data_IF_944133125110
#
_entry.id   IF_944133125110
#
_cell.length_a   1.000
_cell.length_b   1.000
_cell.length_c   1.000
_cell.angle_alpha   90.00
_cell.angle_beta   90.00
_cell.angle_gamma   90.00
#
_symmetry.space_group_name_H-M   'P 1'
#
loop_
_entity.id
_entity.type
_entity.pdbx_description
1 polymer ?
#
# COMPACT_ATOMS: atom_id res chain seq x y z
N UNK A 1 -14.17 -3.81 23.82
CA UNK A 1 -14.51 -2.98 22.99
C UNK A 1 -14.48 -1.44 23.71
N UNK A 2 -13.18 -0.29 23.71
CA UNK A 2 -12.68 1.00 24.14
C UNK A 2 -13.64 1.68 23.83
N UNK A 3 -13.84 3.08 24.08
CA UNK A 3 -15.06 4.10 23.97
C UNK A 3 -14.50 4.84 22.88
N UNK A 4 -13.07 4.79 22.48
CA UNK A 4 -12.70 5.01 21.23
C UNK A 4 -13.07 4.17 20.45
N UNK A 5 -13.23 2.79 20.36
CA UNK A 5 -13.64 1.64 19.24
C UNK A 5 -14.75 2.29 19.22
N UNK A 6 -16.01 2.70 19.66
CA UNK A 6 -17.36 2.59 19.79
C UNK A 6 -17.80 4.22 18.76
N UNK A 7 -16.67 5.33 19.56
CA UNK A 7 -16.60 6.75 18.67
C UNK A 7 -16.51 6.36 17.61
N UNK A 8 -15.27 5.65 16.95
CA UNK A 8 -14.98 5.28 15.38
C UNK A 8 -15.81 4.94 14.65
N UNK A 9 -16.74 3.62 14.93
CA UNK A 9 -17.87 2.77 14.10
C UNK A 9 -19.35 3.90 14.51
N UNK A 10 -19.64 4.65 15.55
CA UNK A 10 -20.61 5.91 14.99
C UNK A 10 -20.22 6.94 14.25
N UNK A 11 -18.47 7.18 14.35
CA UNK A 11 -18.34 8.00 12.95
C UNK A 11 -18.68 7.37 11.84
N UNK A 12 -18.64 6.42 11.53
CA UNK A 12 -18.89 5.99 10.15
C UNK A 12 -20.14 6.32 10.07
N UNK A 13 -21.05 6.56 10.61
CA UNK A 13 -22.47 7.14 10.18
C UNK A 13 -22.17 8.98 8.95
N UNK A 14 -21.25 9.12 9.38
CA UNK A 14 -21.28 10.60 9.26
C UNK A 14 -20.60 10.33 7.21
N UNK A 15 -20.45 9.24 6.82
CA UNK A 15 -20.11 8.78 5.89
C UNK A 15 -21.06 9.38 4.58
N UNK A 16 -20.96 9.35 3.48
CA UNK A 16 -21.95 9.26 2.62
C UNK A 16 -22.40 8.22 1.99
N UNK A 17 -23.65 7.74 1.91
CA UNK A 17 -23.89 6.07 1.72
C UNK A 17 -23.18 5.18 0.95
N UNK A 18 -22.77 5.73 -0.52
CA UNK A 18 -21.39 5.52 -1.47
C UNK A 18 -20.83 4.66 -0.33
N UNK A 19 -19.87 5.75 0.34
CA UNK A 19 -18.67 5.18 0.79
C UNK A 19 -18.44 4.03 2.08
N UNK A 20 -20.21 4.57 2.47
CA UNK A 20 -20.65 3.40 3.47
C UNK A 20 -20.28 2.33 2.98
N UNK A 21 -21.09 1.88 1.98
CA UNK A 21 -21.31 0.51 1.72
C UNK A 21 -20.04 0.21 1.23
N UNK A 22 -19.42 1.05 0.35
CA UNK A 22 -17.75 0.69 0.57
C UNK A 22 -17.12 0.12 1.31
N UNK A 23 -16.83 0.46 2.47
CA UNK A 23 -16.69 0.22 4.01
C UNK A 23 -17.32 -1.11 4.41
N UNK A 24 -18.80 -1.18 4.38
CA UNK A 24 -18.84 -2.42 4.42
C UNK A 24 -18.80 -3.73 3.63
N UNK A 25 -18.20 -3.24 2.31
CA UNK A 25 -18.46 -4.61 1.88
C UNK A 25 -16.59 -4.67 1.53
N UNK A 26 -16.03 -3.81 2.64
CA UNK A 26 -14.57 -4.22 2.66
C UNK A 26 -13.52 -3.40 1.50
N UNK A 27 -14.24 -2.80 0.84
CA UNK A 27 -12.95 -2.13 -0.10
C UNK A 27 -12.50 -1.03 0.11
N UNK A 28 -12.91 -0.68 1.43
CA UNK A 28 -12.31 0.27 2.05
C UNK A 28 -11.78 -0.06 2.92
N UNK A 29 -10.92 -0.16 4.09
CA UNK A 29 -10.37 -0.19 5.31
C UNK A 29 -11.17 0.18 6.50
N UNK A 30 -11.45 -0.09 7.29
CA UNK A 30 -12.03 0.52 8.87
C UNK A 30 -11.37 1.65 8.88
N UNK A 31 -9.95 1.98 9.41
CA UNK A 31 -9.27 3.04 9.29
C UNK A 31 -9.13 4.29 8.92
N UNK A 32 -8.83 4.06 7.38
CA UNK A 32 -8.98 5.12 6.36
C UNK A 32 -10.48 5.20 6.14
N UNK A 33 -11.63 4.69 5.87
CA UNK A 33 -13.19 5.19 6.52
C UNK A 33 -13.59 6.29 7.67
N UNK A 34 -13.17 5.74 8.98
CA UNK A 34 -13.41 6.46 9.56
C UNK A 34 -12.59 8.05 9.34
N UNK A 35 -11.43 8.14 8.97
CA UNK A 35 -10.86 9.12 8.33
C UNK A 35 -11.75 10.28 7.59
N UNK A 36 -12.05 9.33 6.44
CA UNK A 36 -13.08 9.99 5.43
C UNK A 36 -14.17 10.44 6.12
N UNK A 37 -14.79 10.02 6.82
CA UNK A 37 -15.90 10.54 7.38
C UNK A 37 -15.90 11.59 8.33
N UNK A 38 -14.83 12.37 8.21
CA UNK A 38 -14.20 13.93 9.26
C UNK A 38 -14.49 14.77 8.06
N UNK A 39 -14.58 14.43 6.73
CA UNK A 39 -14.29 14.99 5.52
C UNK A 39 -15.65 15.53 4.99
N UNK A 40 -15.99 16.64 4.51
CA UNK A 40 -17.63 17.17 4.10
C UNK A 40 -18.13 16.03 3.08
N UNK A 41 -19.49 15.98 3.18
CA UNK A 41 -20.16 15.30 2.24
C UNK A 41 -19.94 15.63 0.77
N UNK A 42 -19.70 16.98 0.41
CA UNK A 42 -19.13 17.24 -1.21
C UNK A 42 -17.88 16.63 -1.50
N UNK A 43 -17.22 16.63 -0.38
CA UNK A 43 -15.95 16.26 -1.11
C UNK A 43 -15.33 14.31 -1.16
N UNK A 44 -16.88 14.08 0.37
CA UNK A 44 -16.71 12.25 0.17
C UNK A 44 -16.87 11.78 -1.11
N UNK A 45 -18.05 12.83 -1.68
CA UNK A 45 -18.52 12.06 -3.31
C UNK A 45 -17.82 12.22 -4.38
N UNK A 46 -17.22 13.35 -3.93
CA UNK A 46 -15.82 13.59 -5.25
C UNK A 46 -14.54 12.11 -4.91
N UNK A 47 -14.85 11.96 -3.56
CA UNK A 47 -13.46 10.56 -3.09
C UNK A 47 -14.18 8.93 -3.61
N UNK A 48 -15.58 9.34 -3.52
CA UNK A 48 -16.46 8.17 -4.07
C UNK A 48 -16.02 7.47 -5.96
N UNK A 49 -16.08 8.96 -6.36
CA UNK A 49 -15.43 9.06 -7.75
C UNK A 49 -14.42 8.45 -8.16
N UNK A 50 -13.79 9.19 -7.53
CA UNK A 50 -12.00 8.58 -7.59
C UNK A 50 -11.81 6.89 -6.94
N UNK A 51 -12.42 6.84 -6.23
CA UNK A 51 -12.22 5.44 -5.79
C UNK A 51 -12.82 4.41 -7.00
N UNK A 52 -13.93 4.67 -7.42
CA UNK A 52 -14.26 3.98 -8.86
C UNK A 52 -14.04 3.92 -9.85
N UNK A 53 -13.43 5.23 -10.01
CA UNK A 53 -12.53 5.78 -11.95
C UNK A 53 -11.28 4.63 -11.80
N UNK A 54 -10.67 4.85 -10.15
CA UNK A 54 -9.22 4.36 -10.30
C UNK A 54 -9.07 2.57 -10.06
N UNK A 55 -9.94 2.59 -9.46
CA UNK A 55 -10.56 0.91 -8.66
C UNK A 55 -9.86 0.37 -7.62
N UNK A 56 -9.28 1.51 -6.64
CA UNK A 56 -8.23 1.73 -5.47
C UNK A 56 -8.65 2.47 -4.60
N UNK A 57 -8.90 1.80 -3.55
CA UNK A 57 -9.13 2.74 -2.13
C UNK A 57 -8.38 3.45 -1.67
N UNK A 58 -8.23 4.87 -0.96
CA UNK A 58 -7.22 5.37 -0.42
C UNK A 58 -6.23 4.30 0.85
N UNK A 59 -5.31 4.76 0.95
CA UNK A 59 -4.60 4.29 1.99
C UNK A 59 -4.85 5.33 3.47
N UNK A 60 -4.47 4.93 4.57
CA UNK A 60 -4.91 5.62 5.80
C UNK A 60 -3.93 6.96 5.84
N UNK A 61 -2.45 7.12 5.22
CA UNK A 61 -2.05 8.50 5.07
C UNK A 61 -2.44 8.95 4.07
N UNK A 62 -2.84 8.81 2.70
CA UNK A 62 -3.90 9.60 2.17
C UNK A 62 -5.17 9.97 2.45
N UNK A 63 -5.64 9.03 3.21
CA UNK A 63 -6.92 9.48 3.62
C UNK A 63 -7.11 11.14 4.76
N UNK A 64 -6.10 10.78 5.45
CA UNK A 64 -5.19 12.04 6.86
C UNK A 64 -5.28 13.24 6.07
N UNK A 65 -4.38 12.80 4.89
CA UNK A 65 -4.17 14.25 3.85
C UNK A 65 -5.20 15.02 3.19
N UNK A 66 -6.31 13.68 2.74
CA UNK A 66 -7.29 14.45 2.51
C UNK A 66 -8.15 15.11 3.33
N UNK A 67 -8.33 14.49 4.55
CA UNK A 67 -9.09 15.10 5.73
C UNK A 67 -8.25 16.28 6.16
N UNK A 68 -7.10 16.63 6.28
CA UNK A 68 -6.49 17.95 6.64
C UNK A 68 -6.41 18.84 5.71
N UNK A 69 -6.68 18.38 4.47
CA UNK A 69 -6.80 19.76 3.29
C UNK A 69 -8.50 19.94 3.43
N UNK A 70 -9.29 18.71 3.52
CA UNK A 70 -10.61 19.25 3.60
C UNK A 70 -11.21 20.23 4.85
N UNK A 71 -10.53 20.15 6.28
CA UNK A 71 -10.03 20.84 7.61
C UNK A 71 -9.86 22.48 7.10
N UNK A 72 -8.48 22.63 6.44
CA UNK A 72 -7.93 23.90 5.86
C UNK A 72 -9.10 24.25 4.55
N UNK A 73 -9.91 24.03 4.15
CA UNK A 73 -11.10 23.93 2.84
C UNK A 73 -10.27 24.44 1.67
N UNK A 74 -8.98 23.04 1.54
CA UNK A 74 -7.82 23.47 0.65
C UNK A 74 -8.43 22.19 -0.56
N UNK A 75 -9.32 21.20 -0.04
CA UNK A 75 -9.49 20.12 -0.91
C UNK A 75 -10.42 20.58 -1.92
N UNK A 76 -9.85 20.04 -3.15
CA UNK A 76 -10.27 20.05 -4.28
C UNK A 76 -10.63 18.63 -5.26
N UNK A 77 -11.37 18.75 -6.21
CA UNK A 77 -11.44 17.11 -6.94
C UNK A 77 -10.01 16.67 -7.19
N UNK A 78 -9.35 17.70 -8.60
CA UNK A 78 -7.98 17.65 -8.64
C UNK A 78 -6.88 17.17 -7.66
N UNK A 79 -6.91 17.46 -6.55
CA UNK A 79 -6.10 16.84 -5.55
C UNK A 79 -6.74 15.76 -5.01
N UNK A 80 -7.36 15.26 -4.80
CA UNK A 80 -8.55 14.26 -4.82
C UNK A 80 -7.37 13.02 -5.30
N UNK A 81 -7.69 13.49 -6.89
CA UNK A 81 -6.90 12.56 -8.30
C UNK A 81 -5.37 12.42 -8.06
N UNK A 82 -5.42 13.25 -7.55
CA UNK A 82 -3.59 13.48 -7.48
C UNK A 82 -3.21 12.37 -6.23
N UNK A 83 -3.76 12.60 -5.15
CA UNK A 83 -3.66 11.89 -3.76
C UNK A 83 -3.63 10.58 -4.46
N UNK A 84 -4.62 10.06 -4.67
CA UNK A 84 -5.17 8.56 -4.92
C UNK A 84 -4.13 8.24 -5.92
N UNK A 85 -3.86 9.11 -7.23
CA UNK A 85 -2.52 8.21 -7.89
C UNK A 85 -1.39 8.15 -7.72
N UNK A 86 -0.98 9.08 -6.03
CA UNK A 86 0.22 8.25 -5.77
C UNK A 86 0.53 6.89 -5.88
N UNK A 87 1.65 6.67 -5.89
CA UNK A 87 2.17 5.31 -5.25
C UNK A 87 2.18 4.96 -4.07
N UNK A 88 1.19 4.10 -3.45
CA UNK A 88 1.10 3.75 -2.17
C UNK A 88 2.69 3.06 -2.23
N UNK A 89 3.74 3.71 -0.95
CA UNK A 89 4.88 3.18 -1.30
C UNK A 89 4.59 1.57 -0.43
N UNK A 90 4.23 0.89 -1.37
CA UNK A 90 4.54 -1.03 -0.65
C UNK A 90 6.28 -0.60 -0.13
N UNK A 91 6.11 -1.21 0.98
CA UNK A 91 7.43 -1.26 2.22
C UNK A 91 7.91 -2.44 1.59
N UNK A 92 8.39 -2.61 0.53
CA UNK A 92 9.15 -3.99 0.04
C UNK A 92 9.58 -4.65 1.27
N UNK A 93 8.94 -5.77 1.70
CA UNK A 93 9.31 -6.72 2.59
C UNK A 93 9.93 -7.96 2.70
N UNK A 94 11.04 -8.18 3.25
CA UNK A 94 11.75 -9.28 2.46
C UNK A 94 11.18 -10.22 4.36
N UNK A 95 10.56 -11.05 3.93
CA UNK A 95 9.97 -11.68 4.97
C UNK A 95 10.84 -13.36 5.36
N UNK A 96 11.78 -13.70 6.51
CA UNK A 96 12.39 -14.26 6.32
C UNK A 96 11.58 -15.07 7.75
N UNK A 97 11.44 -16.61 7.39
CA UNK A 97 11.07 -17.44 7.83
C UNK A 97 11.78 -17.46 9.62
N UNK A 98 11.36 -18.27 10.77
CA UNK A 98 11.86 -18.41 11.39
C UNK A 98 13.30 -20.25 11.59
N UNK A 99 12.13 -21.10 10.60
CA UNK A 99 12.79 -22.12 10.14
C UNK A 99 14.38 -22.02 9.17
N UNK A 100 14.06 -20.88 8.10
CA UNK A 100 14.90 -20.52 7.48
C UNK A 100 16.32 -19.75 7.81
N UNK A 101 15.81 -19.25 8.94
CA UNK A 101 17.03 -18.89 10.12
C UNK A 101 17.58 -19.27 11.11
N UNK A 102 16.76 -20.67 11.97
CA UNK A 102 16.67 -21.19 12.45
C UNK A 102 18.52 -22.09 12.51
N UNK A 103 18.61 -22.78 10.89
CA UNK A 103 19.81 -23.20 10.87
C UNK A 103 20.86 -22.30 11.31
N UNK A 104 21.17 -21.02 10.96
CA UNK A 104 22.08 -20.65 11.23
C UNK A 104 22.76 -19.53 13.23
N UNK A 105 21.09 -19.87 13.72
CA UNK A 105 21.09 -19.15 14.96
C UNK A 105 20.52 -20.26 15.28
N UNK A 106 20.61 -20.24 17.44
CA UNK A 106 20.31 -21.44 18.05
C UNK A 106 18.55 -21.31 18.33
N UNK A 107 18.06 -22.27 18.88
CA UNK A 107 16.81 -21.98 19.41
C UNK A 107 16.44 -21.23 20.22
N UNK A 108 17.69 -20.62 21.34
CA UNK A 108 17.68 -19.43 21.95
C UNK A 108 17.62 -18.13 21.60
N UNK A 109 17.63 -17.83 20.15
CA UNK A 109 17.45 -16.46 19.95
C UNK A 109 16.38 -15.99 19.69
N UNK A 110 15.64 -14.90 19.54
CA UNK A 110 14.94 -13.45 20.07
C UNK A 110 14.84 -13.03 18.18
N UNK A 111 13.79 -13.12 17.76
CA UNK A 111 13.51 -12.30 16.01
C UNK A 111 14.21 -11.12 16.20
N UNK A 112 14.36 -10.11 17.27
CA UNK A 112 15.02 -8.95 17.24
C UNK A 112 16.52 -9.40 17.35
N UNK A 113 17.46 -10.09 18.08
CA UNK A 113 18.64 -10.13 18.05
C UNK A 113 19.41 -11.04 16.72
N UNK A 114 18.23 -11.59 16.15
CA UNK A 114 18.29 -12.62 14.51
C UNK A 114 18.38 -11.17 13.46
N UNK A 115 17.44 -10.49 13.57
CA UNK A 115 17.68 -9.13 13.10
C UNK A 115 18.45 -8.30 12.94
N UNK A 116 19.24 -7.60 14.21
CA UNK A 116 19.78 -7.22 14.70
C UNK A 116 21.85 -7.75 13.82
N UNK A 117 21.75 -9.38 14.24
CA UNK A 117 23.29 -9.64 13.97
C UNK A 117 23.11 -9.69 12.11
N UNK A 118 21.97 -10.13 11.91
CA UNK A 118 21.62 -9.95 9.92
C UNK A 118 22.15 -8.63 9.48
N UNK A 119 21.75 -7.76 10.49
CA UNK A 119 22.29 -6.12 10.01
C UNK A 119 23.65 -6.28 9.88
N UNK A 120 24.12 -6.49 11.12
CA UNK A 120 25.65 -6.33 11.27
C UNK A 120 26.39 -6.76 10.42
N UNK A 121 26.06 -8.08 9.85
CA UNK A 121 27.06 -8.93 9.10
C UNK A 121 26.77 -8.41 8.00
N UNK A 122 25.76 -7.85 7.34
CA UNK A 122 25.55 -7.39 6.07
C UNK A 122 26.04 -6.26 5.70
N UNK A 123 26.35 -4.89 7.21
CA UNK A 123 27.22 -4.01 7.23
C UNK A 123 28.54 -4.18 6.88
N UNK A 124 29.37 -5.13 7.46
CA UNK A 124 30.55 -5.64 7.43
C UNK A 124 30.70 -5.86 5.91
N UNK A 125 29.68 -6.99 5.35
CA UNK A 125 29.87 -7.30 3.95
C UNK A 125 29.74 -6.45 2.97
N UNK A 126 29.08 -5.22 3.04
CA UNK A 126 28.88 -4.47 1.97
C UNK A 126 29.27 -3.99 0.66
N UNK A 127 30.40 -4.37 0.89
CA UNK A 127 31.07 -4.16 -0.68
C UNK A 127 31.11 -5.35 -1.64
N UNK A 128 30.71 -6.42 -0.81
CA UNK A 128 30.84 -8.17 -1.56
C UNK A 128 29.57 -7.99 -2.06
N UNK A 129 28.82 -7.11 -1.10
CA UNK A 129 26.85 -7.37 -1.50
C UNK A 129 26.67 -6.58 -2.83
N UNK A 130 27.62 -5.31 -2.98
CA UNK A 130 26.98 -4.42 -4.43
C UNK A 130 27.54 -5.44 -5.31
N UNK A 131 28.93 -5.55 -5.15
CA UNK A 131 29.60 -6.23 -6.28
C UNK A 131 28.41 -8.01 -6.97
N UNK A 132 27.78 -8.71 -6.17
CA UNK A 132 26.63 -9.68 -6.46
C UNK A 132 25.26 -9.45 -6.83
N UNK A 133 24.71 -7.57 -6.73
CA UNK A 133 23.60 -6.80 -6.71
C UNK A 133 24.29 -6.52 -7.97
N UNK A 134 24.97 -5.70 -8.67
CA UNK A 134 25.29 -5.33 -9.68
C UNK A 134 25.17 -6.19 -11.56
N UNK A 135 25.01 -7.09 -11.24
CA UNK A 135 24.62 -8.01 -12.93
C UNK A 135 23.26 -8.30 -12.94
N UNK A 136 22.44 -8.05 -11.84
CA UNK A 136 21.18 -8.76 -11.79
C UNK A 136 19.81 -7.82 -11.92
N UNK A 137 20.24 -6.76 -12.15
CA UNK A 137 18.94 -5.81 -12.33
C UNK A 137 17.73 -6.99 -13.25
N UNK A 138 16.84 -7.45 -12.12
CA UNK A 138 15.83 -7.79 -12.95
C UNK A 138 15.14 -7.14 -13.83
N UNK A 139 14.41 -7.39 -14.80
CA UNK A 139 13.64 -6.58 -15.69
C UNK A 139 12.44 -6.12 -14.92
N UNK A 140 11.62 -5.30 -14.90
CA UNK A 140 10.58 -5.08 -13.74
C UNK A 140 9.33 -6.30 -14.48
N UNK A 141 8.79 -6.44 -13.78
CA UNK A 141 7.28 -7.53 -13.75
C UNK A 141 6.56 -7.34 -14.74
N UNK A 142 6.18 -5.87 -15.12
CA UNK A 142 5.74 -4.99 -16.15
C UNK A 142 6.49 -5.71 -17.78
N UNK A 143 7.68 -5.62 -17.31
CA UNK A 143 8.53 -6.39 -18.82
C UNK A 143 8.56 -7.35 -19.28
N UNK A 144 8.24 -8.41 -18.24
CA UNK A 144 7.68 -9.79 -18.42
C UNK A 144 6.94 -10.22 -19.21
N UNK A 145 5.42 -9.38 -18.62
CA UNK A 145 4.38 -9.78 -19.14
C UNK A 145 3.88 -9.52 -20.67
N UNK A 146 4.11 -8.47 -21.21
CA UNK A 146 3.41 -7.79 -22.29
C UNK A 146 4.47 -8.70 -23.17
N UNK A 147 5.87 -7.93 -23.87
CA UNK A 147 6.41 -8.59 -24.42
C UNK A 147 6.50 -9.73 -24.93
N UNK A 148 6.89 -10.31 -24.41
CA UNK A 148 6.83 -11.87 -24.99
C UNK A 148 5.73 -12.21 -25.79
N UNK A 149 4.13 -12.04 -25.03
CA UNK A 149 3.30 -12.40 -26.25
C UNK A 149 2.80 -11.52 -27.24
N UNK A 150 2.93 -10.62 -26.92
CA UNK A 150 2.58 -9.60 -28.46
C UNK A 150 3.49 -10.47 -29.56
N UNK A 151 4.66 -10.42 -29.23
CA UNK A 151 5.96 -11.00 -30.15
C UNK A 151 5.50 -12.30 -30.63
N UNK A 152 4.82 -13.19 -30.01
CA UNK A 152 4.17 -14.14 -30.22
C UNK A 152 2.97 -14.61 -31.14
N UNK A 153 2.69 -13.29 -30.84
CA UNK A 153 1.29 -13.40 -31.99
C UNK A 153 1.59 -13.19 -33.21
N UNK A 154 2.33 -11.89 -33.59
CA UNK A 154 2.99 -11.42 -34.13
C UNK A 154 3.68 -12.70 -35.46
N UNK A 155 4.51 -13.22 -34.39
CA UNK A 155 5.00 -14.66 -35.51
C UNK A 155 4.02 -15.30 -36.02
N UNK A 156 2.90 -15.43 -35.67
CA UNK A 156 1.81 -16.16 -35.81
C UNK A 156 1.00 -15.80 -36.76
N UNK A 157 1.35 -14.62 -36.94
CA UNK A 157 0.01 -13.74 -37.91
C UNK A 157 1.02 -13.58 -39.43
N UNK A 158 2.66 -13.70 -39.59
CA UNK A 158 3.03 -13.80 -40.52
C UNK A 158 3.49 -14.98 -40.88
N UNK A 159 2.74 -15.35 -41.91
CA UNK A 159 2.68 -16.52 -42.43
C UNK A 159 3.91 -16.50 -43.42
#
# INVERSE_FOLDING_TARGET
MTVKQVQRYIKLNDLVPDLLKMADDKKIAFTPAVELAFIKPKNQRYITIAIEGQQSAPSLSQAQRMRELDQKNLLQPDMIDGIMLEEKKEADKVILSSQELGQYFGKDKTPREMKDTIMKLLEENKDKLKDISAPEKKPSRKNKAFPPRLQANLRIRTP
#
